data_IF_601895774298
#
_entry.id   IF_601895774298
#
_cell.length_a   1.000
_cell.length_b   1.000
_cell.length_c   1.000
_cell.angle_alpha   90.00
_cell.angle_beta   90.00
_cell.angle_gamma   90.00
#
_symmetry.space_group_name_H-M   'P 1'
#
loop_
_entity.id
_entity.type
_entity.pdbx_description
1 polymer ?
#
# COMPACT_ATOMS: atom_id res chain seq x y z
N UNK A 1 18.93 4.65 -8.02
CA UNK A 1 17.53 4.46 -8.35
C UNK A 1 16.61 5.80 -8.51
N UNK A 2 16.67 5.87 -9.70
CA UNK A 2 15.58 7.05 -9.72
C UNK A 2 14.87 7.69 -8.85
N UNK A 3 15.05 8.48 -8.40
CA UNK A 3 14.26 9.78 -7.33
C UNK A 3 12.86 9.81 -7.52
N UNK A 4 11.95 9.61 -6.67
CA UNK A 4 10.54 10.18 -6.12
C UNK A 4 10.91 11.55 -6.22
N UNK A 5 9.54 12.25 -7.04
CA UNK A 5 9.56 13.80 -6.96
C UNK A 5 9.42 14.38 -5.33
N UNK A 6 9.93 15.22 -6.32
CA UNK A 6 9.82 16.34 -4.62
C UNK A 6 8.17 16.76 -4.69
N UNK A 7 7.42 16.46 -5.19
CA UNK A 7 5.85 16.47 -4.50
C UNK A 7 5.48 15.83 -3.37
N UNK A 8 6.26 14.85 -2.83
CA UNK A 8 6.44 13.87 -2.27
C UNK A 8 6.84 14.23 -0.58
N UNK A 9 6.34 14.58 0.41
CA UNK A 9 6.93 14.91 1.70
C UNK A 9 6.64 13.14 2.31
N UNK A 10 8.08 13.05 2.57
CA UNK A 10 8.47 11.26 3.60
C UNK A 10 8.03 12.03 4.89
N UNK A 11 7.26 11.47 5.49
CA UNK A 11 6.80 12.02 7.03
C UNK A 11 7.19 9.98 8.12
N UNK A 12 6.89 10.27 9.27
CA UNK A 12 7.36 9.14 10.18
C UNK A 12 6.29 7.88 9.78
N UNK A 13 5.53 8.08 9.53
CA UNK A 13 4.55 6.59 9.41
C UNK A 13 4.39 6.37 7.28
N UNK A 14 5.20 6.77 6.22
CA UNK A 14 4.97 6.97 5.05
C UNK A 14 4.95 7.69 3.94
N UNK A 15 4.37 8.32 2.84
CA UNK A 15 4.54 9.34 2.10
C UNK A 15 3.52 10.21 2.03
N UNK A 16 3.35 11.83 1.95
CA UNK A 16 2.03 12.53 1.65
C UNK A 16 2.64 13.55 0.55
N UNK A 17 1.21 13.74 -0.03
CA UNK A 17 1.14 14.61 -0.79
C UNK A 17 -0.09 15.82 -0.96
N UNK A 18 -0.01 17.02 -0.72
CA UNK A 18 -0.46 18.05 -0.86
C UNK A 18 -0.29 18.64 -1.60
N UNK A 19 -1.62 18.99 -2.90
CA UNK A 19 -1.38 20.00 -3.68
C UNK A 19 -2.67 20.97 -3.79
N UNK A 20 -2.81 21.44 -4.52
CA UNK A 20 -4.39 22.21 -4.99
C UNK A 20 -4.97 21.57 -5.79
N UNK A 21 -5.13 20.22 -5.84
CA UNK A 21 -6.47 19.51 -6.49
C UNK A 21 -5.82 18.09 -6.01
N UNK A 22 -5.47 17.52 -5.56
CA UNK A 22 -5.08 16.23 -4.70
C UNK A 22 -4.53 16.18 -3.52
N UNK A 23 -5.24 15.43 -2.41
CA UNK A 23 -4.60 14.94 -0.89
C UNK A 23 -4.60 13.50 -1.18
N UNK A 24 -3.33 13.13 -1.24
CA UNK A 24 -3.34 11.70 -1.15
C UNK A 24 -2.10 11.28 -0.46
N UNK A 25 -1.85 10.42 0.47
CA UNK A 25 -0.79 9.37 1.00
C UNK A 25 -0.99 7.73 1.29
N UNK A 26 0.12 7.46 1.09
CA UNK A 26 0.66 6.19 1.37
C UNK A 26 0.88 5.64 2.72
N UNK A 27 1.03 5.35 3.60
CA UNK A 27 1.14 4.78 4.98
C UNK A 27 1.29 3.67 4.97
N UNK A 28 2.25 3.49 6.28
CA UNK A 28 2.09 2.21 6.84
C UNK A 28 1.66 2.52 8.28
N UNK A 29 1.15 1.43 9.32
CA UNK A 29 1.05 1.06 10.01
C UNK A 29 1.16 -0.36 10.55
N UNK A 30 1.29 -0.44 12.20
CA UNK A 30 1.28 -1.72 12.48
C UNK A 30 -0.14 -2.34 12.33
N UNK A 31 0.08 -3.69 12.24
CA UNK A 31 -1.58 -4.67 12.10
C UNK A 31 -1.32 -5.82 13.31
N UNK A 32 -1.96 -5.40 14.19
CA UNK A 32 -2.09 -7.17 14.64
C UNK A 32 -3.09 -8.23 13.82
N UNK A 33 -2.33 -9.35 13.46
CA UNK A 33 -2.98 -10.62 12.91
C UNK A 33 -3.53 -11.58 13.12
N UNK A 34 -5.10 -11.58 14.06
CA UNK A 34 -5.36 -12.50 14.42
C UNK A 34 -6.35 -13.34 13.42
N UNK A 35 -5.69 -14.92 13.23
CA UNK A 35 -6.39 -15.73 12.16
C UNK A 35 -7.42 -16.26 12.96
N UNK A 36 -8.93 -15.90 12.16
CA UNK A 36 -10.38 -16.50 12.98
C UNK A 36 -11.09 -16.68 12.16
N UNK A 37 -10.80 -17.39 10.68
CA UNK A 37 -12.43 -17.37 9.83
C UNK A 37 -12.41 -16.05 9.12
N UNK A 38 -13.92 -16.24 7.99
CA UNK A 38 -14.18 -15.44 7.35
C UNK A 38 -14.57 -14.04 7.56
N UNK A 39 -14.01 -13.33 8.73
CA UNK A 39 -14.27 -11.69 8.91
C UNK A 39 -12.79 -11.26 9.82
N UNK A 40 -12.33 -9.95 9.28
CA UNK A 40 -10.88 -9.48 9.70
C UNK A 40 -11.24 -7.87 10.14
N UNK A 41 -10.33 -7.52 11.15
CA UNK A 41 -10.94 -6.57 11.90
C UNK A 41 -9.30 -5.60 11.67
N UNK A 42 -9.31 -4.86 12.25
CA UNK A 42 -7.91 -4.21 12.10
C UNK A 42 -7.50 -2.44 12.89
N UNK A 43 -7.17 -2.41 14.13
CA UNK A 43 -6.97 -1.71 14.96
C UNK A 43 -5.70 -0.43 14.84
N UNK A 44 -6.08 0.79 15.27
CA UNK A 44 -4.70 1.84 15.07
C UNK A 44 -4.06 1.75 16.02
N UNK A 45 -4.52 1.45 17.49
CA UNK A 45 -3.51 1.90 18.86
C UNK A 45 -3.56 0.71 19.94
N UNK A 46 -2.75 -0.55 18.67
CA UNK A 46 -2.20 -1.70 20.02
C UNK A 46 -0.82 -1.87 20.56
N UNK A 47 -1.13 -2.11 21.63
CA UNK A 47 -0.13 -2.85 22.53
C UNK A 47 -0.27 -4.32 23.46
N UNK A 48 0.75 -5.15 24.09
CA UNK A 48 2.16 -5.60 23.25
C UNK A 48 1.75 -6.96 23.34
N UNK A 49 2.03 -7.73 22.31
CA UNK A 49 1.87 -9.40 21.93
C UNK A 49 2.63 -9.47 20.35
N UNK A 50 2.94 -8.24 19.68
CA UNK A 50 1.84 -7.51 19.35
C UNK A 50 2.40 -7.25 17.87
N UNK A 51 1.91 -7.07 16.81
CA UNK A 51 2.17 -6.69 15.48
C UNK A 51 2.84 -7.65 14.45
N UNK A 52 2.07 -8.73 14.29
CA UNK A 52 3.08 -9.76 13.70
C UNK A 52 3.21 -9.16 12.48
N UNK A 53 2.92 -7.73 11.40
CA UNK A 53 2.72 -7.38 10.59
C UNK A 53 2.90 -5.85 10.36
N UNK A 54 2.96 -5.45 9.54
CA UNK A 54 2.76 -3.70 8.68
C UNK A 54 1.79 -3.97 7.78
N UNK A 55 0.82 -3.22 7.84
CA UNK A 55 -0.13 -2.82 6.87
C UNK A 55 0.15 -1.36 6.31
N UNK A 56 0.22 -1.72 5.08
CA UNK A 56 0.50 -0.48 4.09
C UNK A 56 -1.37 -0.41 3.72
N UNK A 57 -1.64 1.34 3.49
CA UNK A 57 -3.02 1.81 3.54
C UNK A 57 -2.86 3.04 2.54
N UNK A 58 -3.37 3.29 1.34
CA UNK A 58 -3.55 4.37 1.03
C UNK A 58 -4.56 5.60 1.33
N UNK A 59 -4.60 7.01 1.46
CA UNK A 59 -5.56 7.95 1.84
C UNK A 59 -5.57 8.45 1.20
N UNK A 60 -7.16 8.28 0.33
CA UNK A 60 -7.69 9.63 -0.38
C UNK A 60 -8.07 10.91 0.22
N UNK A 61 -8.33 11.57 -0.31
CA UNK A 61 -9.26 13.08 0.45
C UNK A 61 -8.79 13.63 1.72
N UNK A 62 -7.54 13.69 2.04
CA UNK A 62 -6.77 13.60 4.23
C UNK A 62 -7.82 14.74 4.35
N UNK A 63 -7.89 15.96 3.60
CA UNK A 63 -8.69 16.87 4.34
C UNK A 63 -9.76 16.99 4.60
N UNK A 64 -10.93 15.86 4.02
CA UNK A 64 -12.09 15.19 4.19
C UNK A 64 -12.01 13.88 5.54
N UNK A 65 -12.85 14.60 6.45
CA UNK A 65 -12.67 13.26 7.71
C UNK A 65 -13.59 12.30 7.29
N UNK A 66 -14.06 12.48 5.80
CA UNK A 66 -14.77 10.68 5.04
C UNK A 66 -13.67 10.05 4.55
N UNK A 67 -12.28 10.88 3.96
CA UNK A 67 -11.55 10.00 3.42
C UNK A 67 -11.42 8.78 3.40
N UNK A 68 -11.21 8.11 2.17
CA UNK A 68 -11.13 6.99 2.46
C UNK A 68 -9.50 6.27 2.82
N UNK A 69 -9.31 5.44 3.75
CA UNK A 69 -8.36 4.08 4.31
C UNK A 69 -8.59 3.53 3.07
N UNK A 70 -7.96 2.61 2.10
CA UNK A 70 -8.05 1.70 1.49
C UNK A 70 -6.45 0.76 1.91
N UNK A 71 -6.84 -0.47 2.08
CA UNK A 71 -6.15 -1.45 2.72
C UNK A 71 -5.26 -1.74 1.45
N UNK A 72 -4.10 -2.44 1.47
CA UNK A 72 -3.34 -2.53 0.26
C UNK A 72 -2.73 -4.14 0.40
N UNK A 73 -1.98 -4.18 1.20
CA UNK A 73 -1.03 -5.33 1.65
C UNK A 73 -0.68 -4.92 3.42
N UNK A 74 -0.66 -6.44 3.96
CA UNK A 74 0.63 -6.59 4.91
C UNK A 74 1.92 -7.19 5.13
N UNK A 75 2.75 -6.84 5.39
CA UNK A 75 3.66 -7.36 5.34
C UNK A 75 4.14 -7.48 6.99
N UNK A 76 5.08 -8.84 7.09
CA UNK A 76 6.07 -9.72 8.28
C UNK A 76 7.05 -8.51 8.91
N UNK A 77 7.61 -7.96 7.58
CA UNK A 77 8.94 -7.37 8.20
C UNK A 77 8.75 -5.89 7.55
N UNK A 78 8.82 -4.38 8.32
CA UNK A 78 9.07 -2.94 7.92
C UNK A 78 9.63 -2.66 6.80
N UNK A 79 10.68 -3.01 6.69
CA UNK A 79 11.75 -3.31 5.54
C UNK A 79 10.93 -3.58 4.51
N UNK A 80 10.10 -4.45 4.45
CA UNK A 80 9.49 -4.87 2.91
C UNK A 80 8.03 -4.10 2.79
N UNK A 81 7.18 -3.49 4.12
CA UNK A 81 6.49 -2.72 4.13
C UNK A 81 7.07 -1.26 3.45
N UNK A 82 7.91 -0.79 4.02
CA UNK A 82 8.54 0.25 3.64
C UNK A 82 8.58 0.50 2.29
N UNK A 83 9.49 -0.86 1.21
CA UNK A 83 9.85 -1.16 0.02
C UNK A 83 8.89 -0.94 -0.83
N UNK A 84 7.71 -1.44 -0.90
CA UNK A 84 6.13 -1.66 -1.21
C UNK A 84 5.39 -0.47 -0.69
N UNK A 85 5.91 0.15 -0.27
CA UNK A 85 4.96 1.69 0.09
C UNK A 85 5.36 2.97 -1.01
N UNK A 86 6.85 2.18 -0.97
CA UNK A 86 7.91 3.18 -1.62
C UNK A 86 7.76 2.93 -3.19
N UNK A 87 7.43 1.79 -3.80
CA UNK A 87 7.17 1.46 -4.88
C UNK A 87 5.32 1.75 -5.41
N UNK A 88 4.36 1.81 -4.19
CA UNK A 88 2.99 2.56 -4.73
C UNK A 88 3.66 3.65 -4.77
N UNK A 89 4.43 4.04 -4.54
CA UNK A 89 4.23 6.07 -3.89
C UNK A 89 5.20 6.44 -5.45
N UNK A 90 5.45 5.47 -6.04
CA UNK A 90 6.41 6.01 -6.89
C UNK A 90 5.57 5.40 -8.37
N UNK A 91 4.67 4.44 -8.46
CA UNK A 91 3.81 4.03 -9.52
C UNK A 91 2.41 5.24 -9.74
N UNK A 92 2.13 5.90 -8.53
CA UNK A 92 1.28 7.23 -8.43
C UNK A 92 1.84 8.91 -8.31
N UNK A 93 3.05 8.90 -8.30
CA UNK A 93 3.78 9.96 -8.61
C UNK A 93 3.90 9.82 -10.35
N UNK A 94 3.91 8.51 -11.20
CA UNK A 94 4.12 8.46 -12.73
C UNK A 94 2.56 9.06 -13.08
N UNK A 95 1.77 8.52 -12.04
CA UNK A 95 0.30 8.38 -13.09
C UNK A 95 -0.63 9.73 -12.72
N UNK A 96 0.20 10.45 -11.36
CA UNK A 96 -0.47 11.75 -11.17
C UNK A 96 -2.13 11.79 -10.60
N UNK A 97 -2.87 10.94 -10.64
CA UNK A 97 -4.23 11.25 -10.16
C UNK A 97 -4.72 9.73 -8.57
N UNK A 98 -6.04 9.98 -8.72
CA UNK A 98 -6.81 9.70 -7.46
C UNK A 98 -7.41 8.26 -8.21
N UNK A 99 -7.43 7.95 -9.21
CA UNK A 99 -8.29 6.87 -10.25
C UNK A 99 -7.08 5.86 -9.95
N UNK A 100 -5.65 6.08 -10.28
CA UNK A 100 -4.45 5.25 -10.12
C UNK A 100 -4.53 4.59 -8.63
N UNK A 101 -5.27 5.28 -7.22
CA UNK A 101 -5.52 4.92 -5.97
C UNK A 101 -6.36 3.31 -6.32
N UNK A 102 -7.65 4.01 -6.96
CA UNK A 102 -9.06 2.77 -6.98
C UNK A 102 -8.11 1.97 -8.05
N UNK A 103 -7.60 2.15 -8.94
CA UNK A 103 -7.04 1.10 -10.00
C UNK A 103 -6.17 -0.08 -9.02
N UNK A 104 -5.81 0.41 -8.04
CA UNK A 104 -4.81 -0.85 -7.13
C UNK A 104 -6.13 -1.40 -6.25
N UNK A 105 -7.03 -0.42 -5.76
CA UNK A 105 -7.79 -1.00 -4.77
C UNK A 105 -8.82 -1.71 -4.81
N UNK A 106 -9.44 -1.62 -6.54
CA UNK A 106 -10.56 -2.33 -6.82
C UNK A 106 -10.43 -3.54 -7.27
N UNK A 107 -8.81 -4.17 -7.69
CA UNK A 107 -8.59 -5.13 -7.93
C UNK A 107 -8.31 -6.43 -6.99
N UNK A 108 -9.18 -6.64 -6.55
CA UNK A 108 -9.11 -7.91 -6.04
C UNK A 108 -8.07 -8.98 -6.44
N UNK A 109 -6.86 -9.45 -6.21
CA UNK A 109 -6.33 -10.48 -6.67
C UNK A 109 -6.96 -11.17 -6.97
N UNK A 110 -6.15 -11.89 -8.55
CA UNK A 110 -7.65 -13.17 -8.91
C UNK A 110 -7.64 -14.25 -7.85
N UNK A 111 -8.84 -14.71 -7.30
CA UNK A 111 -9.43 -15.93 -6.87
C UNK A 111 -8.54 -16.83 -6.45
N UNK A 112 -7.29 -17.33 -7.13
CA UNK A 112 -6.58 -18.91 -7.50
C UNK A 112 -5.89 -19.19 -6.28
N UNK A 113 -5.30 -18.07 -5.46
CA UNK A 113 -5.14 -17.83 -4.07
C UNK A 113 -6.05 -17.26 -2.68
N UNK A 114 -6.28 -17.59 -2.18
CA UNK A 114 -6.97 -16.45 -0.89
C UNK A 114 -6.40 -15.83 -0.43
N UNK A 115 -5.78 -14.37 -1.26
CA UNK A 115 -5.39 -13.09 -0.76
C UNK A 115 -6.19 -12.04 -1.23
N UNK A 116 -6.79 -12.12 0.31
CA UNK A 116 -7.08 -11.05 0.71
C UNK A 116 -6.16 -10.24 1.69
N UNK A 117 -6.19 -9.17 2.29
CA UNK A 117 -5.25 -8.77 3.12
C UNK A 117 -5.87 -9.05 4.75
N UNK A 118 -6.08 -10.49 5.60
CA UNK A 118 -6.36 -11.25 6.26
C UNK A 118 -5.06 -12.06 6.27
N UNK A 119 -4.34 -11.81 5.85
CA UNK A 119 -2.44 -12.52 5.61
C UNK A 119 -1.64 -11.47 5.84
N UNK A 120 -0.10 -12.08 6.26
CA UNK A 120 1.13 -11.43 6.30
C UNK A 120 1.52 -12.00 5.27
N UNK A 121 2.23 -11.48 3.84
CA UNK A 121 3.03 -11.76 3.19
C UNK A 121 4.45 -11.98 3.51
N UNK A 122 4.95 -13.10 3.42
CA UNK A 122 6.09 -13.42 3.41
C UNK A 122 7.13 -12.58 2.12
N UNK A 123 8.41 -11.68 2.08
CA UNK A 123 8.90 -10.82 1.35
C UNK A 123 9.86 -12.15 0.57
N UNK A 124 10.11 -13.24 0.93
CA UNK A 124 10.91 -14.44 0.54
C UNK A 124 9.41 -15.21 -0.39
N UNK A 125 8.63 -15.57 -0.18
CA UNK A 125 7.28 -16.06 -1.25
C UNK A 125 7.56 -14.69 -2.40
N UNK A 126 6.96 -14.12 -2.05
CA UNK A 126 6.37 -12.51 -3.02
C UNK A 126 7.09 -11.27 -2.55
N UNK A 127 8.23 -10.98 -3.01
CA UNK A 127 8.61 -9.93 -2.89
C UNK A 127 8.16 -8.95 -3.69
N UNK A 128 7.92 -7.49 -2.57
CA UNK A 128 7.38 -6.52 -3.11
C UNK A 128 6.72 -5.92 -4.14
N UNK A 129 7.94 -5.81 -5.36
CA UNK A 129 7.37 -5.39 -6.88
C UNK A 129 6.80 -6.38 -7.57
N UNK A 130 7.05 -7.86 -6.94
CA UNK A 130 5.99 -8.81 -7.64
C UNK A 130 4.09 -8.72 -7.20
N UNK A 131 4.58 -8.36 -5.36
CA UNK A 131 3.31 -8.37 -4.88
C UNK A 131 2.71 -7.02 -5.44
N UNK A 132 2.79 -5.60 -5.86
CA UNK A 132 2.45 -4.41 -6.33
C UNK A 132 2.14 -4.79 -8.07
N UNK A 133 3.50 -5.74 -8.71
CA UNK A 133 2.72 -6.44 -10.27
C UNK A 133 1.39 -7.17 -10.26
N UNK A 134 1.31 -7.94 -9.02
CA UNK A 134 0.42 -8.81 -9.13
C UNK A 134 -1.35 -8.23 -9.08
N UNK A 135 -0.88 -7.02 -8.02
CA UNK A 135 -2.11 -6.41 -7.84
C UNK A 135 -2.53 -5.26 -9.04
N UNK A 136 -1.56 -4.79 -9.79
CA UNK A 136 -1.80 -3.88 -10.84
C UNK A 136 -2.22 -4.61 -12.00
N UNK A 137 -2.37 -6.31 -11.71
CA UNK A 137 -2.72 -7.32 -13.45
C UNK A 137 -2.10 -6.82 -14.51
N UNK A 138 -3.33 -6.54 -15.30
CA UNK A 138 -3.01 -5.93 -16.90
C UNK A 138 -2.32 -4.68 -17.09
N UNK A 139 -1.88 -3.52 -15.99
CA UNK A 139 -1.38 -2.67 -15.90
C UNK A 139 -0.01 -2.99 -15.32
N UNK A 140 0.41 -4.53 -14.59
CA UNK A 140 1.95 -4.36 -14.14
C UNK A 140 3.41 -4.04 -14.96
N UNK A 141 2.79 -3.56 -16.49
CA UNK A 141 4.03 -3.20 -17.42
C UNK A 141 3.94 -1.52 -17.00
N UNK A 142 2.89 -0.94 -16.75
CA UNK A 142 3.16 0.57 -15.68
C UNK A 142 4.18 0.74 -14.98
N UNK A 143 4.23 -0.17 -14.21
CA UNK A 143 4.86 -0.53 -12.93
C UNK A 143 6.60 -0.30 -13.52
N UNK A 144 7.21 -1.10 -14.08
CA UNK A 144 8.24 -0.94 -14.73
C UNK A 144 8.41 -0.05 -15.54
N UNK A 145 7.68 0.73 -16.06
CA UNK A 145 7.88 2.09 -16.81
C UNK A 145 8.01 2.74 -15.84
N UNK A 146 7.10 3.07 -14.76
CA UNK A 146 7.46 3.91 -13.35
C UNK A 146 8.48 4.35 -12.77
N UNK A 147 9.18 2.61 -12.94
CA UNK A 147 10.68 2.29 -12.11
C UNK A 147 11.90 2.60 -12.99
N UNK A 148 11.37 2.91 -14.48
CA UNK A 148 12.44 3.03 -15.43
C UNK A 148 12.84 4.46 -15.47
N UNK A 149 11.87 5.40 -15.14
CA UNK A 149 11.70 7.17 -15.40
C UNK A 149 12.64 7.70 -13.97
#
# INVERSE_FOLDING_TARGET
MPSISNKWTKTGNGFERDDDTLSLGVYITTADVHYHGDDVHVRPDAPEGAANAYQIYAVTDRSDPRGSRVPLINYADLSDAVTFATLVTRYLDHRNDVIAVEEIAEQEAVYEDDWWPEGIVDADEKPPKEALRAMLGTYGEQLDEALSS
#
